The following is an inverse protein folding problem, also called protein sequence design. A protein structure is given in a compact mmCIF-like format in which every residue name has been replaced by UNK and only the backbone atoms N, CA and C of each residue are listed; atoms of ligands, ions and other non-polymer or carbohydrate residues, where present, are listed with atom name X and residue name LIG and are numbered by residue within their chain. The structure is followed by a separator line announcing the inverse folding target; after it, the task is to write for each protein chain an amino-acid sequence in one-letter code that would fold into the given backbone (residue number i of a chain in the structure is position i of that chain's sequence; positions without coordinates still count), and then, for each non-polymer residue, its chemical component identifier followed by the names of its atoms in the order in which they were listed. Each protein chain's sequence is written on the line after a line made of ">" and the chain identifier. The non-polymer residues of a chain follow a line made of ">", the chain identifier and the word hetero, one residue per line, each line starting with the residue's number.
data_IF_231495472548
#
_entry.id   IF_231495472548
#
_cell.length_a   1.000
_cell.length_b   1.000
_cell.length_c   1.000
_cell.angle_alpha   90.00
_cell.angle_beta   90.00
_cell.angle_gamma   90.00
#
_symmetry.space_group_name_H-M   'P 1'
#
loop_
_entity.id
_entity.type
_entity.pdbx_description
1 polymer ?
#
# COMPACT_ATOMS: atom_id res chain seq x y z
N UNK A 1 30.39 -93.59 78.74
CA UNK A 1 29.22 -94.03 77.88
C UNK A 1 27.72 -93.86 78.18
N UNK A 2 27.59 -93.56 77.08
CA UNK A 2 26.05 -92.96 76.42
C UNK A 2 25.00 -92.51 77.24
N UNK A 3 24.34 -91.31 77.33
CA UNK A 3 23.02 -91.77 76.30
C UNK A 3 22.58 -89.88 76.06
N UNK A 4 22.30 -89.84 75.23
CA UNK A 4 21.72 -88.65 74.30
C UNK A 4 20.49 -87.95 75.54
N UNK A 5 20.17 -86.54 75.58
CA UNK A 5 19.00 -86.38 75.38
C UNK A 5 18.87 -84.85 74.73
N UNK A 6 18.41 -84.46 73.04
CA UNK A 6 18.19 -83.66 72.67
C UNK A 6 17.14 -82.90 73.18
N UNK A 7 17.15 -81.48 73.91
CA UNK A 7 16.05 -80.71 73.84
C UNK A 7 15.61 -79.92 72.85
N UNK A 8 14.69 -79.89 71.81
CA UNK A 8 14.83 -79.10 71.01
C UNK A 8 13.78 -77.47 71.57
N UNK A 9 14.63 -76.54 71.68
CA UNK A 9 14.17 -75.16 72.07
C UNK A 9 13.24 -74.93 70.60
N UNK A 10 12.21 -74.46 71.21
CA UNK A 10 11.18 -73.80 70.14
C UNK A 10 11.45 -71.88 69.75
N UNK A 11 11.42 -72.34 68.67
CA UNK A 11 11.61 -71.18 67.68
C UNK A 11 10.41 -70.03 67.90
N UNK A 12 10.56 -69.12 68.23
CA UNK A 12 9.91 -67.74 68.49
C UNK A 12 8.97 -67.24 66.86
N UNK A 13 7.95 -67.36 66.88
CA UNK A 13 6.99 -66.49 65.65
C UNK A 13 7.01 -64.90 65.90
N UNK A 14 7.97 -64.67 64.90
CA UNK A 14 7.74 -63.52 64.46
C UNK A 14 6.87 -63.08 63.19
N UNK A 15 5.68 -62.87 62.99
CA UNK A 15 4.67 -62.12 61.84
C UNK A 15 4.91 -60.82 61.33
N UNK A 16 4.86 -61.16 59.85
CA UNK A 16 4.71 -60.07 58.79
C UNK A 16 5.18 -59.23 59.03
N UNK A 17 5.71 -57.95 59.28
CA UNK A 17 5.98 -56.42 59.13
C UNK A 17 4.80 -55.54 58.42
N UNK A 18 4.23 -54.53 59.37
CA UNK A 18 3.23 -53.78 58.82
C UNK A 18 3.74 -52.59 57.37
N UNK A 19 2.33 -52.83 56.61
CA UNK A 19 2.72 -51.99 55.35
C UNK A 19 3.04 -50.61 55.65
N UNK A 20 3.94 -50.05 54.58
CA UNK A 20 4.25 -48.34 54.89
C UNK A 20 2.95 -47.39 54.35
N UNK A 21 2.79 -46.25 54.59
CA UNK A 21 1.94 -45.49 54.11
C UNK A 21 2.32 -45.18 52.72
N UNK A 22 1.26 -44.93 51.99
CA UNK A 22 1.49 -44.54 50.57
C UNK A 22 1.84 -43.16 50.10
N UNK A 23 2.35 -42.88 49.23
CA UNK A 23 2.78 -41.75 48.99
C UNK A 23 1.30 -41.39 48.32
N UNK A 24 1.74 -39.43 48.14
CA UNK A 24 0.81 -38.82 48.12
C UNK A 24 0.59 -39.00 46.39
N UNK A 25 -0.60 -38.97 45.74
CA UNK A 25 -1.31 -39.17 44.50
C UNK A 25 -0.82 -37.76 43.81
N UNK A 26 -0.28 -38.02 42.52
CA UNK A 26 0.21 -37.15 41.81
C UNK A 26 -1.42 -36.35 41.20
N UNK A 27 -0.99 -34.83 41.07
CA UNK A 27 -2.27 -33.74 40.43
C UNK A 27 -2.63 -34.65 39.01
N UNK A 28 -3.51 -34.12 38.31
CA UNK A 28 -3.76 -34.82 36.84
C UNK A 28 -2.95 -33.58 36.25
N UNK A 29 -2.28 -33.63 35.31
CA UNK A 29 -1.93 -33.04 34.32
C UNK A 29 -3.35 -32.74 33.26
N UNK A 30 -3.64 -31.50 33.77
CA UNK A 30 -5.21 -31.20 32.81
C UNK A 30 -4.05 -30.56 31.79
N UNK A 31 -4.81 -31.35 30.47
CA UNK A 31 -4.01 -30.95 28.82
C UNK A 31 -4.86 -29.30 28.72
N UNK A 32 -3.68 -28.57 28.66
CA UNK A 32 -3.50 -26.89 28.88
C UNK A 32 -4.18 -27.17 27.18
N UNK A 33 -5.23 -25.97 27.06
CA UNK A 33 -4.82 -24.86 25.48
C UNK A 33 -5.04 -25.32 24.37
N UNK A 34 -5.88 -26.41 23.88
CA UNK A 34 -6.08 -26.25 22.06
C UNK A 34 -6.82 -25.42 21.85
N UNK A 35 -7.21 -24.86 22.72
CA UNK A 35 -8.42 -23.43 22.27
C UNK A 35 -7.54 -22.58 21.91
N UNK A 36 -6.44 -22.23 22.39
CA UNK A 36 -6.05 -21.03 22.34
C UNK A 36 -5.01 -21.26 20.38
N UNK A 37 -4.49 -22.75 20.17
CA UNK A 37 -4.44 -22.56 18.87
C UNK A 37 -5.22 -22.29 17.57
N UNK A 38 -7.17 -22.70 17.69
CA UNK A 38 -7.88 -22.34 17.33
C UNK A 38 -8.21 -21.12 17.33
N UNK A 39 -7.95 -20.11 18.44
CA UNK A 39 -8.33 -18.71 18.37
C UNK A 39 -6.88 -17.92 17.75
N UNK A 40 -5.59 -18.67 18.14
CA UNK A 40 -4.57 -18.21 17.19
C UNK A 40 -4.50 -18.15 15.83
N UNK A 41 -5.32 -19.14 14.92
CA UNK A 41 -5.42 -20.00 13.83
C UNK A 41 -6.55 -18.70 13.23
N UNK A 42 -8.01 -18.95 14.22
CA UNK A 42 -8.54 -17.68 13.72
C UNK A 42 -8.49 -16.06 13.29
N UNK A 43 -7.09 -15.86 14.20
CA UNK A 43 -6.80 -14.44 14.21
C UNK A 43 -6.05 -14.19 12.94
N UNK A 44 -4.69 -15.43 12.83
CA UNK A 44 -4.29 -15.58 11.58
C UNK A 44 -4.77 -15.61 9.98
N UNK A 45 -6.01 -16.56 10.08
CA UNK A 45 -6.82 -16.12 8.67
C UNK A 45 -7.45 -14.84 8.65
N UNK A 46 -7.76 -14.38 9.74
CA UNK A 46 -8.71 -12.71 9.79
C UNK A 46 -7.86 -11.90 9.11
N UNK A 47 -6.23 -11.86 9.48
CA UNK A 47 -5.44 -11.02 9.00
C UNK A 47 -5.11 -11.64 8.00
N UNK A 48 -4.81 -13.09 7.21
CA UNK A 48 -4.85 -12.98 5.52
C UNK A 48 -5.83 -12.49 5.27
N UNK A 49 -7.38 -12.99 5.56
CA UNK A 49 -8.26 -11.93 4.65
C UNK A 49 -8.24 -10.93 4.35
N UNK A 50 -8.20 -9.75 5.50
CA UNK A 50 -7.96 -8.48 5.35
C UNK A 50 -6.88 -7.86 4.18
N UNK A 51 -5.68 -8.61 4.79
CA UNK A 51 -4.34 -8.74 3.53
C UNK A 51 -4.71 -8.68 2.18
N UNK A 52 -5.53 -9.66 2.11
CA UNK A 52 -6.18 -10.16 0.18
C UNK A 52 -6.81 -8.89 0.00
N UNK A 53 -7.88 -8.65 1.11
CA UNK A 53 -8.84 -7.66 0.78
C UNK A 53 -8.06 -5.93 0.52
N UNK A 54 -7.42 -5.82 1.00
CA UNK A 54 -6.38 -4.24 0.58
C UNK A 54 -5.84 -5.02 0.03
N UNK A 55 -5.33 -5.85 -0.84
CA UNK A 55 -4.29 -5.80 -1.78
C UNK A 55 -4.95 -6.16 -2.92
N UNK A 56 -6.50 -6.59 -3.10
CA UNK A 56 -7.38 -6.73 -4.21
C UNK A 56 -7.63 -5.21 -4.31
N UNK A 57 -7.62 -4.57 -3.63
CA UNK A 57 -8.54 -2.85 -3.82
C UNK A 57 -6.93 -2.06 -4.17
N UNK A 58 -5.85 -2.26 -4.17
CA UNK A 58 -4.76 -1.68 -4.51
C UNK A 58 -4.70 -2.69 -6.07
N UNK A 59 -4.50 -3.18 -6.09
CA UNK A 59 -4.98 -4.12 -7.83
C UNK A 59 -5.65 -3.20 -8.60
N UNK A 60 -6.83 -3.10 -8.04
CA UNK A 60 -7.54 -2.44 -9.02
C UNK A 60 -7.32 -0.95 -8.69
N UNK A 61 -6.58 -0.31 -8.29
CA UNK A 61 -6.50 1.25 -8.28
C UNK A 61 -5.29 1.16 -9.12
N UNK A 62 -4.23 0.28 -9.10
CA UNK A 62 -3.07 0.44 -10.12
C UNK A 62 -3.38 -0.20 -11.37
N UNK A 63 -4.51 -0.60 -11.83
CA UNK A 63 -5.26 -0.54 -13.35
C UNK A 63 -6.00 0.51 -13.88
N UNK A 64 -6.56 1.41 -13.16
CA UNK A 64 -7.39 2.54 -13.22
C UNK A 64 -6.35 2.90 -14.08
N UNK A 65 -6.75 3.34 -15.00
CA UNK A 65 -6.08 4.23 -16.21
C UNK A 65 -6.91 5.61 -16.29
N UNK A 66 -7.46 6.26 -15.48
CA UNK A 66 -8.32 7.31 -15.87
C UNK A 66 -7.32 8.59 -15.08
N UNK A 67 -6.65 8.17 -14.32
CA UNK A 67 -5.34 9.17 -13.63
C UNK A 67 -5.17 9.23 -15.32
N UNK A 68 -3.81 8.38 -16.02
CA UNK A 68 -3.37 8.63 -17.30
C UNK A 68 -4.05 9.53 -18.31
N UNK A 69 -5.58 9.12 -18.64
CA UNK A 69 -6.31 10.13 -19.58
C UNK A 69 -6.14 11.14 -19.49
N UNK A 70 -6.41 11.57 -18.13
CA UNK A 70 -6.58 12.50 -17.59
C UNK A 70 -4.77 13.93 -17.72
N UNK A 71 -4.03 13.58 -17.45
CA UNK A 71 -3.09 13.63 -17.87
C UNK A 71 -2.95 13.97 -19.58
N UNK A 72 -3.33 13.14 -20.06
CA UNK A 72 -3.33 13.19 -21.76
C UNK A 72 -4.33 14.02 -22.15
N UNK A 73 -5.35 14.11 -21.56
CA UNK A 73 -6.54 14.87 -21.98
C UNK A 73 -5.83 16.58 -21.58
N UNK A 74 -5.09 17.21 -20.63
CA UNK A 74 -4.48 18.06 -20.09
C UNK A 74 -3.33 18.67 -20.90
N UNK A 75 -2.42 17.48 -21.74
CA UNK A 75 -1.83 18.10 -22.62
C UNK A 75 -2.07 18.06 -23.49
N UNK A 76 -3.45 17.38 -24.38
CA UNK A 76 -3.53 17.97 -25.68
C UNK A 76 -4.53 19.42 -25.51
N UNK A 77 -4.67 19.83 -24.28
CA UNK A 77 -5.19 20.87 -24.07
C UNK A 77 -4.63 21.98 -24.50
N UNK A 78 -3.18 21.48 -23.69
CA UNK A 78 -2.42 22.59 -23.86
C UNK A 78 -2.08 22.28 -25.38
N UNK A 79 -1.43 21.48 -26.26
CA UNK A 79 -1.08 21.81 -27.67
C UNK A 79 -2.01 22.04 -28.57
N UNK A 80 -3.72 22.45 -28.16
CA UNK A 80 -4.48 22.55 -28.43
C UNK A 80 -4.77 24.43 -28.02
N UNK A 81 -4.00 24.55 -27.48
CA UNK A 81 -3.60 26.56 -26.58
C UNK A 81 -5.13 26.61 -26.68
N UNK A 82 -5.97 25.13 -25.64
CA UNK A 82 -7.03 25.82 -25.56
C UNK A 82 -7.13 26.03 -23.51
N UNK A 83 -7.26 26.87 -23.17
CA UNK A 83 -7.21 27.52 -21.96
C UNK A 83 -7.86 26.97 -20.99
N UNK A 84 -9.33 26.55 -21.36
CA UNK A 84 -10.59 26.30 -20.99
C UNK A 84 -10.96 25.15 -20.76
N UNK A 85 -9.80 23.96 -21.79
CA UNK A 85 -10.32 22.59 -21.92
C UNK A 85 -8.74 22.33 -21.01
N UNK A 86 -7.64 23.17 -20.84
CA UNK A 86 -6.50 22.68 -19.58
C UNK A 86 -7.12 23.22 -18.57
N UNK A 87 -7.33 24.03 -18.01
CA UNK A 87 -8.37 24.41 -16.97
C UNK A 87 -9.26 23.62 -16.12
N UNK A 88 -10.03 23.07 -17.27
CA UNK A 88 -11.01 21.66 -16.62
C UNK A 88 -10.91 20.53 -16.40
N UNK A 89 -8.98 20.37 -16.63
CA UNK A 89 -8.25 19.01 -15.76
C UNK A 89 -7.90 19.54 -14.36
N UNK A 90 -7.73 20.83 -14.18
CA UNK A 90 -7.18 21.27 -12.73
C UNK A 90 -8.18 21.19 -12.32
N UNK A 91 -7.90 21.10 -10.68
CA UNK A 91 -8.79 20.90 -9.22
C UNK A 91 -9.68 22.09 -9.09
N UNK A 92 -10.94 22.11 -8.90
CA UNK A 92 -11.87 23.31 -8.93
C UNK A 92 -11.30 24.05 -7.51
N UNK A 93 -10.27 24.37 -7.18
CA UNK A 93 -9.75 25.17 -5.75
C UNK A 93 -10.21 26.81 -6.44
N UNK A 94 -10.16 27.04 -5.31
CA UNK A 94 -10.28 28.89 -5.41
C UNK A 94 -9.10 29.43 -5.87
N UNK A 95 -7.67 28.71 -6.20
CA UNK A 95 -6.84 29.59 -6.63
C UNK A 95 -6.43 29.27 -7.94
N UNK A 96 -7.27 27.95 -8.31
CA UNK A 96 -8.02 27.71 -10.05
C UNK A 96 -8.60 29.19 -10.50
N UNK A 97 -9.42 29.40 -9.97
CA UNK A 97 -9.93 30.85 -10.30
C UNK A 97 -9.28 31.89 -10.38
N UNK A 98 -8.26 32.06 -9.34
CA UNK A 98 -7.68 33.58 -9.21
C UNK A 98 -6.51 33.46 -10.45
N UNK A 99 -5.47 32.14 -10.71
CA UNK A 99 -5.06 31.88 -11.51
C UNK A 99 -5.43 31.56 -13.37
N UNK A 100 -6.55 31.38 -13.41
CA UNK A 100 -7.37 31.34 -14.22
C UNK A 100 -7.40 32.07 -15.56
N UNK A 101 -7.91 33.40 -15.00
CA UNK A 101 -6.92 34.38 -16.57
C UNK A 101 -5.63 35.07 -16.47
N UNK A 102 -4.68 34.45 -15.78
CA UNK A 102 -3.10 34.49 -16.08
C UNK A 102 -2.92 33.54 -16.71
N UNK A 103 -2.99 32.16 -16.65
CA UNK A 103 -3.13 30.69 -17.92
C UNK A 103 -3.80 31.48 -19.00
N UNK A 104 -4.75 32.05 -19.03
CA UNK A 104 -5.47 32.46 -20.18
C UNK A 104 -4.63 33.20 -21.19
N UNK A 105 -4.05 34.30 -20.30
CA UNK A 105 -3.01 35.17 -20.63
C UNK A 105 -2.05 34.73 -21.65
N UNK A 106 -1.04 33.75 -20.86
CA UNK A 106 0.26 32.99 -20.85
C UNK A 106 -0.32 31.79 -22.37
N UNK A 107 -1.41 31.78 -22.19
CA UNK A 107 -1.48 30.87 -23.53
C UNK A 107 -1.31 31.62 -24.83
N UNK A 108 -2.06 32.83 -24.95
CA UNK A 108 -1.86 33.65 -26.28
C UNK A 108 -0.39 33.73 -26.10
N UNK A 109 0.87 33.86 -25.44
CA UNK A 109 1.82 33.95 -26.08
C UNK A 109 2.33 32.79 -26.86
N UNK A 110 1.42 31.56 -26.74
CA UNK A 110 1.90 30.57 -27.25
C UNK A 110 1.37 30.47 -28.82
N UNK A 111 2.86 30.28 -29.69
CA UNK A 111 2.28 30.08 -31.02
C UNK A 111 2.24 28.73 -30.94
N UNK A 112 3.04 28.09 -30.54
CA UNK A 112 3.12 26.55 -31.12
C UNK A 112 3.66 26.17 -29.75
N UNK A 113 2.98 24.86 -29.51
CA UNK A 113 4.18 23.82 -28.21
C UNK A 113 3.08 22.64 -29.24
N UNK A 114 4.23 21.60 -28.84
CA UNK A 114 4.06 20.13 -28.76
C UNK A 114 4.68 19.16 -28.19
N UNK A 115 4.24 18.08 -28.04
CA UNK A 115 4.91 16.86 -27.22
C UNK A 115 5.09 15.61 -28.10
N UNK A 116 6.43 15.59 -28.34
CA UNK A 116 6.92 14.61 -29.47
C UNK A 116 7.15 13.35 -28.64
N UNK A 117 6.92 12.21 -28.92
CA UNK A 117 7.26 11.02 -28.21
C UNK A 117 6.69 10.88 -26.99
N UNK A 118 5.83 11.01 -26.63
CA UNK A 118 5.06 11.38 -25.09
C UNK A 118 4.90 9.93 -24.52
N UNK A 119 5.29 9.73 -23.82
CA UNK A 119 5.26 8.79 -22.80
C UNK A 119 4.41 8.83 -21.17
N UNK A 120 3.85 8.15 -20.73
CA UNK A 120 3.21 8.61 -19.50
C UNK A 120 3.35 6.94 -19.10
N UNK A 121 3.81 6.83 -17.72
CA UNK A 121 3.37 5.88 -16.38
C UNK A 121 3.04 6.21 -15.40
N UNK A 122 1.74 5.25 -15.03
CA UNK A 122 1.08 5.82 -13.57
C UNK A 122 2.80 4.62 -12.30
N UNK A 123 2.71 5.81 -11.36
CA UNK A 123 3.75 5.72 -10.74
C UNK A 123 3.05 4.88 -9.67
N UNK A 124 1.89 5.90 -9.12
CA UNK A 124 1.19 5.32 -7.90
C UNK A 124 -0.04 5.73 -7.92
N UNK A 125 -1.37 4.61 -7.35
CA UNK A 125 -2.72 5.06 -7.65
C UNK A 125 -3.02 4.55 -5.79
N UNK A 126 -3.49 5.30 -5.00
CA UNK A 126 -4.28 4.77 -3.85
C UNK A 126 -5.80 4.79 -3.67
N UNK A 127 -6.45 5.48 -4.76
CA UNK A 127 -7.51 5.35 -5.14
C UNK A 127 -8.54 6.44 -4.97
N UNK A 128 -7.93 7.43 -4.42
CA UNK A 128 -7.83 8.73 -3.90
C UNK A 128 -6.98 10.06 -4.58
N UNK A 129 -5.66 9.71 -4.97
CA UNK A 129 -4.76 9.70 -5.44
C UNK A 129 -3.66 9.43 -6.72
N UNK A 130 -3.19 9.95 -7.23
CA UNK A 130 -2.63 9.74 -8.06
C UNK A 130 -1.29 10.16 -8.28
N UNK A 131 -0.14 9.65 -9.16
CA UNK A 131 1.11 10.42 -9.41
C UNK A 131 1.48 10.13 -11.10
N UNK A 132 1.11 10.95 -12.09
CA UNK A 132 1.77 10.38 -12.94
C UNK A 132 2.81 10.64 -13.77
N UNK A 133 3.71 9.91 -14.42
CA UNK A 133 5.07 10.47 -14.90
C UNK A 133 4.84 10.52 -16.37
N UNK A 134 5.31 12.11 -17.11
CA UNK A 134 5.34 12.05 -18.36
C UNK A 134 6.64 12.10 -18.50
N UNK A 135 7.50 11.64 -20.15
CA UNK A 135 8.48 12.00 -20.71
C UNK A 135 8.18 12.79 -22.15
N UNK A 136 8.86 13.12 -22.58
CA UNK A 136 8.71 13.94 -23.85
C UNK A 136 9.94 14.72 -24.36
N UNK A 137 9.51 15.04 -25.77
CA UNK A 137 10.22 16.35 -26.03
C UNK A 137 9.50 17.18 -26.29
N UNK A 138 9.75 18.38 -25.77
CA UNK A 138 9.03 19.28 -25.92
C UNK A 138 9.39 20.57 -27.00
N UNK A 139 8.84 21.01 -28.32
CA UNK A 139 8.51 21.92 -28.48
C UNK A 139 7.73 22.66 -28.54
N UNK A 140 8.52 24.16 -28.50
CA UNK A 140 7.64 25.14 -28.30
C UNK A 140 7.99 26.40 -29.40
N UNK A 141 7.01 27.25 -29.94
CA UNK A 141 7.43 28.76 -30.39
C UNK A 141 6.51 29.87 -29.62
N UNK A 142 7.38 30.55 -28.74
CA UNK A 142 6.50 31.95 -27.77
C UNK A 142 6.64 33.09 -28.61
N UNK A 143 5.70 33.69 -28.34
CA UNK A 143 6.52 35.44 -28.94
C UNK A 143 5.98 36.07 -27.75
N UNK A 144 7.07 37.05 -26.76
CA UNK A 144 6.70 37.88 -26.22
C UNK A 144 7.39 39.24 -26.39
N UNK A 145 6.95 39.31 -27.61
CA UNK A 145 7.20 40.63 -28.55
C UNK A 145 8.56 40.48 -29.38
N UNK A 146 9.12 39.22 -29.16
CA UNK A 146 10.52 38.60 -29.96
C UNK A 146 10.17 37.36 -29.84
N UNK A 147 10.20 36.60 -30.85
CA UNK A 147 10.03 34.73 -31.54
C UNK A 147 10.84 34.73 -30.50
N UNK A 148 10.43 33.82 -30.20
CA UNK A 148 11.92 32.68 -29.23
C UNK A 148 11.28 31.19 -29.58
N UNK A 149 11.97 30.08 -30.09
CA UNK A 149 11.95 29.16 -30.98
C UNK A 149 12.76 27.66 -29.52
N UNK A 150 12.17 26.87 -29.55
CA UNK A 150 13.58 25.60 -28.83
C UNK A 150 12.54 24.26 -28.87
N UNK A 151 13.92 23.28 -28.53
CA UNK A 151 13.58 21.74 -28.09
C UNK A 151 13.86 21.81 -27.17
N UNK A 152 13.34 21.40 -26.05
CA UNK A 152 13.97 20.74 -24.89
C UNK A 152 13.15 19.05 -24.10
N UNK A 153 14.03 18.36 -23.64
CA UNK A 153 13.43 17.45 -22.81
C UNK A 153 12.43 17.52 -21.81
N UNK A 154 11.30 16.86 -21.49
CA UNK A 154 10.79 16.68 -20.28
C UNK A 154 10.36 15.70 -19.65
N UNK A 155 10.88 15.98 -18.22
CA UNK A 155 10.58 14.64 -17.80
C UNK A 155 9.42 15.36 -16.25
N UNK A 156 8.43 15.03 -15.86
CA UNK A 156 7.31 15.71 -15.22
C UNK A 156 6.45 14.76 -14.66
N UNK A 157 6.22 14.94 -13.40
CA UNK A 157 5.39 14.14 -12.31
C UNK A 157 3.83 14.70 -12.28
N UNK A 158 3.22 14.16 -12.73
CA UNK A 158 1.51 15.82 -12.75
C UNK A 158 1.14 14.22 -11.27
N UNK A 159 0.73 15.60 -9.85
CA UNK A 159 -0.06 15.17 -8.76
C UNK A 159 -1.49 15.30 -9.63
N UNK A 160 -2.64 14.08 -9.03
CA UNK A 160 -3.73 14.13 -9.31
C UNK A 160 -4.73 13.80 -8.08
N UNK A 161 -5.74 14.44 -8.01
CA UNK A 161 -6.78 13.51 -7.08
C UNK A 161 -8.24 13.44 -7.41
N UNK A 162 -8.40 12.49 -6.84
CA UNK A 162 -9.94 12.27 -7.53
C UNK A 162 -10.90 12.94 -6.27
N UNK A 163 -11.96 13.84 -7.12
CA UNK A 163 -12.56 14.77 -6.76
C UNK A 163 -14.16 14.51 -7.22
N UNK A 164 -15.73 14.25 -6.50
CA UNK A 164 -16.63 13.75 -6.93
C UNK A 164 -17.22 13.42 -7.82
N UNK A 165 -15.40 11.61 -8.05
CA UNK A 165 -16.15 10.89 -8.76
C UNK A 165 -15.00 10.95 -10.19
N UNK A 166 -14.56 12.32 -10.32
CA UNK A 166 -13.49 12.71 -11.50
C UNK A 166 -12.34 12.77 -10.84
N UNK A 167 -10.99 12.89 -12.05
CA UNK A 167 -9.32 12.76 -11.64
C UNK A 167 -9.30 14.13 -12.13
N UNK A 168 -8.44 14.66 -10.99
CA UNK A 168 -7.76 16.09 -11.62
C UNK A 168 -6.72 16.67 -11.40
N UNK A 169 -6.01 17.34 -11.94
CA UNK A 169 -4.48 17.97 -11.63
C UNK A 169 -4.44 18.67 -10.29
N UNK A 170 -3.76 18.49 -9.17
CA UNK A 170 -3.62 19.27 -8.03
C UNK A 170 -2.50 19.32 -8.04
N UNK A 171 -1.35 18.80 -8.73
CA UNK A 171 0.25 19.63 -8.56
C UNK A 171 1.10 19.07 -9.93
N UNK A 172 2.17 19.72 -10.20
CA UNK A 172 3.11 18.97 -10.75
C UNK A 172 4.41 19.23 -10.43
N UNK A 173 5.25 18.30 -10.23
CA UNK A 173 7.18 18.31 -10.18
C UNK A 173 7.47 17.77 -11.01
N UNK A 174 8.70 18.87 -10.82
CA UNK A 174 9.86 18.78 -12.62
C UNK A 174 10.95 18.74 -11.29
N UNK A 175 12.08 17.75 -12.04
CA UNK A 175 13.16 16.86 -11.24
C UNK A 175 13.81 18.35 -11.20
N UNK A 176 15.03 18.52 -10.06
CA UNK A 176 15.88 19.34 -10.21
C UNK A 176 17.04 19.71 -11.16
N UNK A 177 16.71 20.93 -11.78
CA UNK A 177 17.24 21.46 -12.83
C UNK A 177 19.40 21.45 -11.90
#
# INVERSE_FOLDING_TARGET
>A
MSHDQATSERKADTGPLPALPTAPSTPPNRPARRWWLWAAAGGLAALALVAALLLALQANALADQRPVETVRGFIAALEARDATQMLAHVEPTVLKRQIGPEVRAYVEYIKEIRFDDARYELLSNDGERARVRMTATMRYTIDYGEERSGERPIDATYELRLVEGAWYLSGVELPPT
#
